data_IF_640996912913
#
_entry.id   IF_640996912913
#
_cell.length_a   1.000
_cell.length_b   1.000
_cell.length_c   1.000
_cell.angle_alpha   90.00
_cell.angle_beta   90.00
_cell.angle_gamma   90.00
#
_symmetry.space_group_name_H-M   'P 1'
#
loop_
_entity.id
_entity.type
_entity.pdbx_description
1 polymer ?
#
# COMPACT_ATOMS: atom_id res chain seq x y z
N UNK A 1 -11.92 7.05 -14.21
CA UNK A 1 -10.61 8.03 -14.65
C UNK A 1 -10.15 7.92 -14.05
N UNK A 2 -9.44 7.57 -12.16
CA UNK A 2 -8.54 7.14 -11.63
C UNK A 2 -8.41 5.52 -11.97
N UNK A 3 -8.87 4.53 -12.27
CA UNK A 3 -8.15 3.28 -12.86
C UNK A 3 -7.18 3.23 -14.07
N UNK A 4 -7.48 4.10 -15.25
CA UNK A 4 -7.65 4.33 -16.50
C UNK A 4 -5.96 5.30 -16.01
N UNK A 5 -5.69 6.09 -15.55
CA UNK A 5 -4.57 7.31 -14.94
C UNK A 5 -3.46 6.15 -14.37
N UNK A 6 -4.05 5.37 -13.32
CA UNK A 6 -3.13 5.14 -11.82
C UNK A 6 -2.85 3.40 -12.21
N UNK A 7 -3.59 2.70 -12.69
CA UNK A 7 -3.07 1.15 -12.82
C UNK A 7 -2.22 0.95 -13.83
N UNK A 8 -1.20 1.85 -13.97
CA UNK A 8 -0.10 1.20 -15.12
C UNK A 8 0.76 0.24 -14.36
N UNK A 9 1.52 -0.71 -15.26
CA UNK A 9 2.60 -1.60 -14.51
C UNK A 9 3.96 -0.65 -14.41
N UNK A 10 4.39 -0.83 -12.71
CA UNK A 10 5.25 -0.35 -12.61
C UNK A 10 6.48 -0.64 -13.12
N UNK A 11 7.29 0.04 -13.78
CA UNK A 11 8.49 -0.13 -14.58
C UNK A 11 9.88 -0.29 -13.31
N UNK A 12 9.51 -2.24 -13.66
CA UNK A 12 10.87 -2.07 -12.64
C UNK A 12 12.16 -2.17 -13.34
N UNK A 13 12.55 -0.79 -12.80
CA UNK A 13 14.15 -0.24 -13.55
C UNK A 13 15.01 -1.62 -12.77
N UNK A 14 15.58 -2.55 -13.57
CA UNK A 14 16.66 -3.23 -13.46
C UNK A 14 17.51 -2.57 -13.03
N UNK A 15 17.64 -2.30 -11.53
CA UNK A 15 18.93 -2.41 -11.34
C UNK A 15 20.08 -3.29 -11.17
N UNK A 16 20.27 -3.56 -12.30
CA UNK A 16 20.95 -4.91 -13.02
C UNK A 16 22.86 -4.51 -12.86
N UNK A 17 23.11 -3.14 -12.71
CA UNK A 17 24.66 -2.55 -12.80
C UNK A 17 24.88 -2.02 -11.65
N UNK A 18 24.45 -1.74 -10.34
CA UNK A 18 25.17 -1.24 -9.52
C UNK A 18 25.70 -2.59 -8.83
N UNK A 19 26.68 -2.35 -9.22
CA UNK A 19 28.10 -3.66 -8.55
C UNK A 19 28.27 -2.84 -7.28
N UNK A 20 28.25 -3.64 -6.42
CA UNK A 20 28.65 -3.56 -5.01
C UNK A 20 29.40 -2.20 -4.98
N UNK A 21 29.28 -0.94 -4.61
CA UNK A 21 29.92 -0.53 -3.76
C UNK A 21 29.18 0.22 -2.46
N UNK A 22 30.11 0.03 -1.27
CA UNK A 22 29.46 0.52 -0.29
C UNK A 22 28.81 1.97 -0.20
N UNK A 23 27.55 1.72 0.00
CA UNK A 23 26.78 3.45 -0.32
C UNK A 23 25.96 3.37 1.09
N UNK A 24 26.70 3.36 2.07
CA UNK A 24 26.75 3.77 3.23
C UNK A 24 26.11 5.21 3.21
N UNK A 25 26.36 6.13 2.22
CA UNK A 25 25.88 7.47 2.01
C UNK A 25 24.87 7.90 1.02
N UNK A 26 24.35 6.98 0.33
CA UNK A 26 23.45 7.36 -0.84
C UNK A 26 21.90 7.03 -0.14
N UNK A 27 21.62 8.57 0.22
CA UNK A 27 20.27 8.57 0.29
C UNK A 27 19.08 8.89 -0.93
N UNK A 28 18.72 7.97 -1.19
CA UNK A 28 17.77 7.64 -2.26
C UNK A 28 17.96 8.73 -3.96
N UNK A 29 18.52 7.90 -4.70
CA UNK A 29 18.43 8.26 -5.90
C UNK A 29 16.70 8.54 -6.17
N UNK A 30 16.26 9.59 -6.20
CA UNK A 30 14.90 9.99 -5.61
C UNK A 30 14.28 9.37 -7.75
N UNK A 31 13.70 8.28 -7.43
CA UNK A 31 12.96 8.06 -8.79
C UNK A 31 11.90 8.55 -8.54
N UNK A 32 11.71 9.79 -9.57
CA UNK A 32 10.59 10.78 -9.33
C UNK A 32 9.50 10.00 -10.89
N UNK A 33 8.73 10.16 -10.48
CA UNK A 33 7.53 9.94 -11.72
C UNK A 33 7.02 11.50 -12.68
N UNK A 34 7.71 11.40 -13.83
CA UNK A 34 7.92 12.15 -15.06
C UNK A 34 6.51 12.95 -14.90
N UNK A 35 5.25 11.82 -15.02
CA UNK A 35 3.93 12.41 -15.41
C UNK A 35 3.19 12.80 -13.90
N UNK A 36 4.06 13.01 -13.00
CA UNK A 36 3.40 13.47 -11.61
C UNK A 36 2.96 14.66 -11.12
N UNK A 37 2.94 15.55 -12.32
CA UNK A 37 1.66 16.84 -12.38
C UNK A 37 0.53 16.59 -13.01
N UNK A 38 0.22 15.20 -13.51
CA UNK A 38 -0.86 14.62 -13.78
C UNK A 38 -1.46 13.61 -13.18
N UNK A 39 -0.50 12.85 -12.32
CA UNK A 39 -0.71 11.49 -11.55
C UNK A 39 -1.02 12.24 -10.41
N UNK A 40 -0.64 13.08 -9.31
CA UNK A 40 -1.20 14.02 -8.17
C UNK A 40 -2.46 14.29 -8.53
N UNK A 41 -3.12 15.15 -9.38
CA UNK A 41 -4.71 16.02 -9.28
C UNK A 41 -5.32 14.30 -8.69
N UNK A 42 -4.90 13.56 -9.81
CA UNK A 42 -5.69 12.25 -10.16
C UNK A 42 -6.41 11.47 -8.61
N UNK A 43 -4.74 11.02 -8.09
CA UNK A 43 -5.38 10.48 -6.21
C UNK A 43 -5.91 11.81 -5.20
N UNK A 44 -5.61 12.83 -5.71
CA UNK A 44 -5.92 14.30 -4.44
C UNK A 44 -7.77 14.18 -4.89
N UNK A 45 -8.10 14.13 -6.10
CA UNK A 45 -9.70 14.37 -6.62
C UNK A 45 -10.00 12.95 -5.73
N UNK A 46 -9.86 11.82 -6.11
CA UNK A 46 -10.26 10.67 -5.42
C UNK A 46 -9.88 10.69 -3.82
N UNK A 47 -9.31 10.94 -3.32
CA UNK A 47 -9.25 11.06 -1.85
C UNK A 47 -10.24 12.45 -1.36
N UNK A 48 -10.27 13.13 -2.67
CA UNK A 48 -11.43 14.34 -1.37
C UNK A 48 -12.81 13.40 -1.82
N UNK A 49 -12.99 12.98 -3.36
CA UNK A 49 -14.33 11.87 -3.21
C UNK A 49 -14.57 10.85 -2.24
N UNK A 50 -13.48 10.26 -1.71
CA UNK A 50 -12.94 9.41 -0.99
C UNK A 50 -13.75 9.80 0.70
N UNK A 51 -13.72 10.88 0.99
CA UNK A 51 -13.69 11.37 2.25
C UNK A 51 -15.39 12.20 2.56
N UNK A 52 -15.58 12.77 0.83
CA UNK A 52 -17.43 13.13 0.92
C UNK A 52 -18.60 11.89 1.27
N UNK A 53 -18.65 11.50 2.14
CA UNK A 53 -19.69 10.34 2.90
C UNK A 53 -21.11 10.73 2.06
N UNK A 54 -21.25 12.13 1.18
CA UNK A 54 -22.33 12.88 0.56
C UNK A 54 -22.91 12.51 -0.51
N UNK A 55 -21.50 12.26 -1.00
CA UNK A 55 -21.43 11.80 -2.78
C UNK A 55 -21.58 10.16 -2.91
N UNK A 56 -21.01 9.67 -1.95
CA UNK A 56 -20.78 8.29 -1.81
C UNK A 56 -22.24 7.44 -1.35
N UNK A 57 -23.04 7.27 -2.05
CA UNK A 57 -24.02 6.51 -1.97
C UNK A 57 -23.48 4.98 -2.04
N UNK A 58 -22.89 4.54 -0.65
CA UNK A 58 -22.62 3.43 -0.83
C UNK A 58 -22.77 2.37 -1.80
N UNK A 59 -24.04 2.39 -2.00
CA UNK A 59 -24.40 1.51 -3.27
C UNK A 59 -23.68 1.51 -4.85
N UNK A 60 -23.69 3.20 -5.01
CA UNK A 60 -23.41 3.38 -6.35
C UNK A 60 -21.66 2.96 -6.39
N UNK A 61 -21.00 3.66 -5.49
CA UNK A 61 -19.77 3.29 -4.96
C UNK A 61 -18.83 1.91 -4.97
N UNK A 62 -19.48 0.75 -4.69
CA UNK A 62 -19.76 -0.74 -4.31
C UNK A 62 -19.96 -1.41 -5.56
N UNK A 63 -20.11 -1.19 -6.82
CA UNK A 63 -20.11 -1.66 -7.76
C UNK A 63 -18.72 -1.16 -8.87
N UNK A 64 -18.07 -0.29 -7.92
CA UNK A 64 -16.65 -0.23 -9.02
C UNK A 64 -15.88 -0.36 -8.13
N UNK A 65 -15.19 -0.36 -6.47
CA UNK A 65 -14.42 -0.33 -5.79
C UNK A 65 -14.77 -1.98 -5.51
N UNK A 66 -14.34 -2.48 -6.58
CA UNK A 66 -14.54 -4.22 -6.01
C UNK A 66 -12.86 -5.06 -5.54
N UNK A 67 -12.66 -6.04 -5.09
CA UNK A 67 -11.49 -6.99 -5.24
C UNK A 67 -10.06 -6.70 -5.70
N UNK A 68 -11.04 -6.40 -7.33
CA UNK A 68 -9.85 -6.70 -8.21
C UNK A 68 -9.06 -4.86 -7.97
N UNK A 69 -10.06 -3.57 -8.15
CA UNK A 69 -9.71 -2.92 -7.95
C UNK A 69 -8.51 -2.49 -6.77
N UNK A 70 -8.78 -3.25 -5.46
CA UNK A 70 -7.55 -3.05 -4.59
C UNK A 70 -6.92 -4.00 -4.36
N UNK A 71 -6.73 -5.08 -5.31
CA UNK A 71 -5.25 -5.73 -5.99
C UNK A 71 -4.66 -4.36 -6.68
N UNK A 72 -5.28 -4.39 -7.71
CA UNK A 72 -4.32 -3.10 -8.77
C UNK A 72 -3.88 -2.17 -8.11
N UNK A 73 -4.60 -1.32 -6.98
CA UNK A 73 -3.71 -0.44 -5.94
C UNK A 73 -2.97 -1.02 -5.05
N UNK A 74 -3.30 -2.42 -4.84
CA UNK A 74 -1.57 -2.73 -3.75
C UNK A 74 -0.43 -3.06 -4.75
N UNK A 75 -0.89 -3.69 -5.68
CA UNK A 75 0.22 -3.66 -7.06
C UNK A 75 1.27 -2.05 -6.96
N UNK A 76 0.24 -0.92 -7.06
CA UNK A 76 1.16 0.37 -7.48
C UNK A 76 1.91 0.96 -5.95
N UNK A 77 1.99 -0.12 -4.71
CA UNK A 77 3.11 0.03 -3.42
C UNK A 77 4.28 -0.37 -4.07
N UNK A 78 4.34 -0.99 -5.26
CA UNK A 78 6.20 -1.08 -5.95
C UNK A 78 6.31 0.24 -6.58
N UNK A 79 6.09 1.23 -6.38
CA UNK A 79 6.67 2.60 -6.99
C UNK A 79 7.69 3.42 -6.19
N UNK A 80 8.87 3.46 -6.68
CA UNK A 80 9.58 4.03 -5.84
C UNK A 80 9.22 5.61 -5.37
N UNK A 81 8.05 6.31 -6.06
CA UNK A 81 8.68 7.75 -6.10
C UNK A 81 7.51 7.58 -4.63
N UNK A 82 8.26 8.39 -3.46
CA UNK A 82 7.92 8.89 -2.19
C UNK A 82 6.45 9.19 -2.11
N UNK A 83 6.46 10.60 -2.94
CA UNK A 83 5.44 11.12 -3.04
C UNK A 83 3.55 10.57 -3.40
N UNK A 84 3.88 9.09 -4.65
CA UNK A 84 3.38 8.62 -4.80
C UNK A 84 2.89 7.42 -3.83
N UNK A 85 3.73 7.14 -3.08
CA UNK A 85 3.46 5.98 -1.76
C UNK A 85 2.87 6.61 -1.07
N UNK A 86 2.81 7.86 -0.76
CA UNK A 86 2.15 8.81 0.88
C UNK A 86 0.43 8.78 -0.13
N UNK A 87 0.59 9.11 -1.13
CA UNK A 87 -1.13 9.51 -1.53
C UNK A 87 -1.85 8.01 -1.55
N UNK A 88 -0.55 6.77 -1.74
CA UNK A 88 -1.30 5.86 -2.05
C UNK A 88 -1.93 5.19 -0.85
N UNK A 89 -0.53 5.30 0.07
CA UNK A 89 -1.22 5.35 1.40
C UNK A 89 -2.53 5.65 1.75
N UNK A 90 -2.47 6.81 1.92
CA UNK A 90 -3.97 7.69 2.07
C UNK A 90 -4.76 7.11 1.36
N UNK A 91 -5.09 6.86 0.35
CA UNK A 91 -6.25 6.19 -0.69
C UNK A 91 -6.60 4.69 0.01
N UNK A 92 -5.29 3.50 0.06
CA UNK A 92 -6.27 2.47 0.83
C UNK A 92 -6.55 2.79 2.03
N UNK A 93 -6.32 3.70 2.94
CA UNK A 93 -6.69 3.59 4.45
C UNK A 93 -8.25 4.24 4.04
N UNK A 94 -8.28 5.65 3.09
CA UNK A 94 -9.58 5.85 2.76
C UNK A 94 -10.46 4.82 2.53
N UNK A 95 -10.04 3.73 1.42
CA UNK A 95 -11.03 2.73 1.18
C UNK A 95 -11.00 1.81 2.42
N UNK A 96 -10.47 1.71 2.88
CA UNK A 96 -10.46 0.58 3.89
C UNK A 96 -11.46 1.34 5.23
N UNK A 97 -11.56 2.68 5.29
CA UNK A 97 -12.36 3.24 6.05
C UNK A 97 -13.99 2.94 5.86
N UNK A 98 -14.13 3.70 4.54
CA UNK A 98 -15.36 3.91 3.98
C UNK A 98 -16.11 2.54 3.67
N UNK A 99 -15.54 1.37 3.57
CA UNK A 99 -15.69 0.16 2.60
C UNK A 99 -15.75 -0.75 3.68
N UNK A 100 -16.62 -1.02 4.45
CA UNK A 100 -16.65 -2.06 5.39
C UNK A 100 -16.28 -3.75 5.07
N UNK A 101 -17.10 -3.63 3.98
CA UNK A 101 -17.12 -5.04 2.94
C UNK A 101 -15.77 -5.77 2.75
N UNK A 102 -14.97 -4.69 1.87
CA UNK A 102 -13.64 -4.80 1.49
C UNK A 102 -12.54 -4.81 2.77
N UNK A 103 -12.97 -4.79 4.26
CA UNK A 103 -11.95 -4.31 5.33
C UNK A 103 -10.89 -6.00 5.52
N UNK A 104 -11.56 -7.33 5.79
CA UNK A 104 -11.22 -8.24 5.21
C UNK A 104 -10.42 -8.78 4.70
N UNK A 105 -10.76 -8.62 3.10
CA UNK A 105 -9.65 -8.86 2.02
C UNK A 105 -8.73 -7.68 1.96
N UNK A 106 -8.69 -6.41 2.32
CA UNK A 106 -7.39 -5.75 2.27
C UNK A 106 -7.06 -6.05 3.23
N UNK A 107 -7.18 -6.33 4.62
CA UNK A 107 -6.04 -6.95 5.60
C UNK A 107 -5.47 -8.25 5.11
N UNK A 108 -6.02 -8.87 4.42
CA UNK A 108 -5.38 -10.42 4.14
C UNK A 108 -4.37 -9.79 2.95
N UNK A 109 -4.92 -8.81 2.00
CA UNK A 109 -3.96 -8.59 0.80
C UNK A 109 -2.78 -8.35 1.27
N UNK A 110 -3.10 -6.92 2.52
CA UNK A 110 -1.76 -6.23 2.60
C UNK A 110 -0.81 -7.96 3.75
N UNK A 111 -1.28 -8.89 4.21
CA UNK A 111 -0.73 -10.01 4.55
C UNK A 111 0.03 -10.53 4.14
N UNK A 112 -0.33 -11.08 3.01
CA UNK A 112 -0.07 -11.65 2.23
C UNK A 112 1.29 -11.20 1.23
N UNK A 113 0.93 -9.55 1.05
CA UNK A 113 2.10 -8.61 1.06
C UNK A 113 3.63 -8.62 1.50
N UNK A 114 3.05 -8.71 2.63
CA UNK A 114 3.93 -8.72 3.75
C UNK A 114 4.77 -9.77 4.39
N UNK A 115 3.75 -11.11 4.34
CA UNK A 115 4.43 -12.35 4.52
C UNK A 115 5.21 -12.50 3.06
N UNK A 116 4.82 -12.07 1.86
CA UNK A 116 6.00 -12.05 0.51
C UNK A 116 7.10 -11.60 0.67
N UNK A 117 7.34 -10.28 1.47
CA UNK A 117 8.60 -9.60 1.73
C UNK A 117 9.51 -10.81 3.13
N UNK A 118 8.46 -11.22 3.62
CA UNK A 118 9.70 -11.43 5.11
C UNK A 118 10.08 -13.12 4.64
N UNK A 119 10.20 -13.46 3.66
CA UNK A 119 10.57 -14.60 2.88
C UNK A 119 11.11 -14.68 1.38
N UNK A 120 10.72 -12.98 1.22
CA UNK A 120 11.41 -12.83 -0.60
C UNK A 120 11.43 -11.67 -0.51
N UNK A 121 12.48 -11.08 0.20
CA UNK A 121 12.28 -9.67 0.70
C UNK A 121 13.20 -8.91 -0.62
N UNK A 122 13.63 -9.92 -2.02
CA UNK A 122 13.75 -8.73 -3.06
C UNK A 122 12.75 -8.42 -3.55
N UNK A 123 11.76 -8.16 -3.46
CA UNK A 123 10.45 -7.64 -3.79
C UNK A 123 10.56 -6.09 -3.44
N UNK A 124 10.26 -5.20 -4.48
CA UNK A 124 10.22 -4.03 -4.23
C UNK A 124 8.68 -3.26 -3.66
N UNK A 125 8.39 -3.86 -2.75
CA UNK A 125 7.24 -3.19 -2.08
C UNK A 125 7.43 -2.24 -1.21
N UNK A 126 6.63 -1.27 -0.96
CA UNK A 126 6.94 -0.70 0.22
C UNK A 126 6.54 -0.62 0.95
N UNK A 127 7.12 -1.24 2.30
CA UNK A 127 6.43 -2.15 3.47
C UNK A 127 6.44 -1.15 4.18
N UNK A 128 6.61 0.13 4.61
CA UNK A 128 6.77 1.05 5.51
C UNK A 128 5.36 1.83 5.67
N UNK A 129 4.99 2.01 4.45
CA UNK A 129 3.58 2.94 4.08
C UNK A 129 2.17 1.68 4.41
N UNK A 130 2.71 0.53 3.81
CA UNK A 130 1.70 -0.72 4.60
C UNK A 130 1.98 -0.76 5.52
N UNK A 131 2.42 -1.08 6.20
CA UNK A 131 2.82 -1.25 7.94
C UNK A 131 2.25 -0.03 8.98
N UNK A 132 2.14 1.49 8.38
CA UNK A 132 1.02 2.85 8.49
C UNK A 132 -0.13 2.09 8.59
N UNK A 133 -0.67 2.15 6.99
CA UNK A 133 -1.97 1.48 7.16
C UNK A 133 -2.12 0.81 7.97
N UNK A 134 -1.92 -0.69 8.39
CA UNK A 134 -2.19 -1.82 9.37
C UNK A 134 -2.21 -1.07 11.03
N UNK A 135 -1.10 0.04 11.08
CA UNK A 135 -0.88 0.28 12.57
C UNK A 135 -2.27 1.53 12.78
N UNK A 136 -2.59 2.24 11.72
CA UNK A 136 -3.65 3.02 11.39
C UNK A 136 -4.98 1.87 11.56
N UNK A 137 -5.05 0.52 11.38
CA UNK A 137 -6.21 -0.05 11.33
C UNK A 137 -6.27 -0.72 13.34
N UNK A 138 -5.09 -0.97 13.66
CA UNK A 138 -5.42 -1.65 14.32
C UNK A 138 -5.50 -0.63 15.76
N UNK A 139 -5.05 0.72 15.66
CA UNK A 139 -5.57 1.63 16.63
C UNK A 139 -6.92 1.61 16.67
N UNK A 140 -7.44 1.46 15.60
CA UNK A 140 -8.99 1.46 15.38
C UNK A 140 -10.04 0.38 16.03
N UNK A 141 -8.94 -0.27 16.86
CA UNK A 141 -9.69 -1.55 17.29
C UNK A 141 -10.61 -1.09 18.28
N UNK A 142 -11.62 -2.67 19.03
CA UNK A 142 -12.29 -2.53 19.99
C UNK A 142 -11.63 -3.82 20.34
N UNK A 143 -11.90 -3.77 22.17
CA UNK A 143 -11.82 -4.45 23.12
C UNK A 143 -12.87 -5.55 22.95
N UNK A 144 -12.64 -6.87 23.12
CA UNK A 144 -11.83 -7.69 23.10
C UNK A 144 -11.21 -8.30 21.23
N UNK A 145 -10.28 -8.26 21.75
CA UNK A 145 -9.28 -7.92 20.24
C UNK A 145 -9.94 -9.73 19.38
N UNK A 146 -10.50 -9.76 17.88
CA UNK A 146 -10.52 -11.09 17.31
C UNK A 146 -9.53 -11.63 17.19
N UNK A 147 -9.31 -12.70 17.32
CA UNK A 147 -8.56 -14.13 16.74
C UNK A 147 -8.00 -13.61 15.31
N UNK A 148 -8.25 -13.08 14.57
CA UNK A 148 -7.84 -12.72 13.23
C UNK A 148 -6.80 -11.91 13.34
N UNK A 149 -6.96 -10.80 14.33
CA UNK A 149 -5.86 -9.79 14.56
C UNK A 149 -4.73 -10.19 15.12
N UNK A 150 -4.82 -11.33 16.24
CA UNK A 150 -3.83 -11.56 17.06
C UNK A 150 -2.84 -12.85 16.29
N UNK A 151 -3.91 -13.73 14.98
CA UNK A 151 -3.07 -14.17 14.03
C UNK A 151 -2.46 -13.54 13.08
N UNK A 152 -2.62 -12.31 13.00
CA UNK A 152 -1.77 -11.50 11.74
C UNK A 152 -1.02 -10.86 12.62
N UNK A 153 -0.98 -10.78 14.00
CA UNK A 153 0.48 -9.94 14.68
C UNK A 153 1.36 -11.42 14.92
N UNK A 154 0.70 -12.51 15.07
CA UNK A 154 1.39 -13.69 15.20
C UNK A 154 2.60 -14.39 13.79
N UNK A 155 1.95 -14.27 13.05
CA UNK A 155 1.83 -14.68 11.83
C UNK A 155 2.40 -14.08 10.53
N UNK A 156 2.02 -12.71 11.05
CA UNK A 156 2.79 -11.78 9.80
C UNK A 156 3.95 -10.52 10.46
N UNK A 157 3.71 -9.94 11.39
CA UNK A 157 4.23 -8.89 12.13
C UNK A 157 5.41 -9.64 13.18
N UNK A 158 5.35 -10.82 13.66
CA UNK A 158 6.48 -11.25 14.36
C UNK A 158 7.76 -11.94 13.28
N UNK A 159 7.08 -12.68 12.43
CA UNK A 159 8.15 -13.03 11.48
C UNK A 159 9.33 -11.43 10.78
N UNK A 160 8.05 -10.79 9.94
CA UNK A 160 9.25 -9.49 9.36
C UNK A 160 9.81 -9.05 10.24
N UNK A 161 10.26 -9.20 11.54
CA UNK A 161 11.58 -8.84 12.24
C UNK A 161 12.60 -9.59 12.01
N UNK A 162 12.37 -10.90 11.28
CA UNK A 162 13.66 -11.87 10.78
C UNK A 162 14.14 -11.77 9.57
N UNK A 163 13.50 -10.68 8.74
CA UNK A 163 13.58 -9.98 7.34
C UNK A 163 15.18 -9.71 7.40
N UNK A 164 16.20 -10.41 6.27
CA UNK A 164 17.21 -9.62 6.34
C UNK A 164 17.77 -8.01 5.98
N UNK A 165 16.28 -7.28 5.39
CA UNK A 165 16.16 -6.21 5.20
C UNK A 165 15.76 -5.49 6.28
N UNK A 166 15.93 -5.58 7.29
CA UNK A 166 15.71 -4.94 8.62
C UNK A 166 17.04 -5.19 9.18
N UNK A 167 18.12 -5.59 8.82
CA UNK A 167 19.88 -5.70 9.54
C UNK A 167 20.40 -5.28 8.83
N UNK A 168 20.54 -4.59 7.74
CA UNK A 168 20.87 -3.77 6.56
C UNK A 168 20.58 -2.10 6.98
#
# INVERSE_FOLDING_TARGET
MFAKNIFRPVLQYENSQLEVFDFEDEEDELVLEVAWAHVEPVYELFNVVMQNTFFLTTSMAKSYIDSKFVLCLLARFRCQDSRERGLLKTTLHSIYREFRNHRTFIRQSINSVLLQFAYEPDTPFSIAELLEVLGSIFNGLCSPLKDEYKDTIIRVLIPLHKSPALSR
#
